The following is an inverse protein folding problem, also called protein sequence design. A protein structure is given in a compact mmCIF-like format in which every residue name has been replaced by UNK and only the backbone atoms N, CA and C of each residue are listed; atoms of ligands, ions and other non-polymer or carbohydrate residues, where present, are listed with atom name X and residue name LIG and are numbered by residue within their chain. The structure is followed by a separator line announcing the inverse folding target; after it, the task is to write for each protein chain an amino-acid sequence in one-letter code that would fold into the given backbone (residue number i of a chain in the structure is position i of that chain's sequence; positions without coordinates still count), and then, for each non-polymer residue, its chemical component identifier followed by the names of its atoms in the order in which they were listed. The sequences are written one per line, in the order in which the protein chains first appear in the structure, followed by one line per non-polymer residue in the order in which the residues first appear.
data_IF_861256017861
#
_entry.id   IF_861256017861
#
_cell.length_a   1.000
_cell.length_b   1.000
_cell.length_c   1.000
_cell.angle_alpha   90.00
_cell.angle_beta   90.00
_cell.angle_gamma   90.00
#
_symmetry.space_group_name_H-M   'P 1'
#
loop_
_entity.id
_entity.type
_entity.pdbx_description
1 polymer ?
#
# COMPACT_ATOMS: atom_id res chain seq x y z
N UNK A 1 12.32 -12.90 -2.15
CA UNK A 1 11.31 -12.60 -3.26
C UNK A 1 11.51 -10.75 -2.54
N UNK A 2 11.34 -10.10 -1.23
CA UNK A 2 11.37 -9.28 -0.88
C UNK A 2 12.67 -8.41 -1.57
N UNK A 3 13.29 -9.34 -1.11
CA UNK A 3 15.04 -8.25 -1.25
C UNK A 3 14.91 -8.17 -2.50
N UNK A 4 14.59 -9.14 -3.40
CA UNK A 4 14.83 -8.45 -4.74
C UNK A 4 14.24 -7.28 -5.38
N UNK A 5 12.71 -7.07 -4.97
CA UNK A 5 12.25 -6.13 -5.05
C UNK A 5 12.27 -4.69 -4.78
N UNK A 6 13.09 -4.83 -3.37
CA UNK A 6 13.99 -4.10 -2.59
C UNK A 6 14.89 -3.02 -3.31
N UNK A 7 15.61 -4.46 -3.87
CA UNK A 7 16.61 -3.70 -4.67
C UNK A 7 16.02 -2.94 -6.45
N UNK A 8 15.30 -3.50 -6.99
CA UNK A 8 14.51 -3.01 -7.90
C UNK A 8 14.11 -1.52 -7.32
N UNK A 9 12.89 -1.69 -6.28
CA UNK A 9 13.08 -0.31 -5.71
C UNK A 9 13.93 0.58 -5.69
N UNK A 10 15.19 0.44 -5.11
CA UNK A 10 16.09 0.51 -5.39
C UNK A 10 17.04 1.25 -6.26
N UNK A 11 17.30 0.97 -7.54
CA UNK A 11 17.48 1.12 -8.81
C UNK A 11 16.05 2.28 -9.33
N UNK A 12 14.88 2.44 -9.00
CA UNK A 12 13.99 3.20 -9.48
C UNK A 12 12.71 3.02 -8.29
N UNK A 13 12.69 4.02 -7.73
CA UNK A 13 12.06 4.57 -6.20
C UNK A 13 10.64 4.95 -6.98
N UNK A 14 10.78 5.56 -8.05
CA UNK A 14 9.31 6.03 -8.77
C UNK A 14 8.69 4.84 -9.68
N UNK A 15 8.84 3.36 -9.41
CA UNK A 15 8.12 2.74 -10.03
C UNK A 15 6.52 2.22 -9.13
N UNK A 16 6.00 2.63 -9.17
CA UNK A 16 4.61 2.58 -8.80
C UNK A 16 4.32 1.22 -8.51
N UNK A 17 4.54 0.18 -9.84
CA UNK A 17 4.29 -1.31 -9.65
C UNK A 17 5.31 -2.20 -8.94
N UNK A 18 6.56 -2.04 -8.73
CA UNK A 18 7.40 -2.38 -7.97
C UNK A 18 6.92 -2.01 -6.02
N UNK A 19 6.70 -1.09 -6.14
CA UNK A 19 6.16 -0.65 -5.09
C UNK A 19 4.55 -1.39 -4.81
N UNK A 20 4.11 -1.50 -5.23
CA UNK A 20 2.45 -2.14 -5.36
C UNK A 20 2.60 -3.77 -5.22
N UNK A 21 4.20 -3.98 -5.75
CA UNK A 21 4.12 -5.82 -5.72
C UNK A 21 4.92 -5.55 -3.91
N UNK A 22 5.43 -4.95 -3.55
CA UNK A 22 6.10 -5.23 -2.46
C UNK A 22 5.04 -5.07 -1.17
N UNK A 23 4.01 -4.11 -1.25
CA UNK A 23 3.02 -4.21 -0.49
C UNK A 23 2.51 -5.05 -0.76
N UNK A 24 1.83 -5.54 -1.81
CA UNK A 24 1.52 -7.08 -1.73
C UNK A 24 2.55 -8.16 -0.63
N UNK A 25 3.10 -8.14 -0.83
CA UNK A 25 4.50 -9.21 -0.02
C UNK A 25 4.34 -8.79 1.33
N UNK A 26 4.61 -7.28 1.60
CA UNK A 26 4.54 -7.08 3.35
C UNK A 26 2.97 -7.43 3.78
N UNK A 27 1.70 -7.38 2.92
CA UNK A 27 0.76 -7.44 3.77
C UNK A 27 1.04 -9.45 3.35
N UNK A 28 1.38 -9.71 2.70
CA UNK A 28 1.50 -11.76 2.93
C UNK A 28 2.19 -11.93 4.27
N UNK A 29 3.25 -10.96 4.73
CA UNK A 29 3.90 -11.27 5.54
C UNK A 29 3.46 -10.93 6.87
N UNK A 30 2.11 -10.10 6.75
CA UNK A 30 1.97 -9.69 8.27
C UNK A 30 2.30 -8.37 8.48
N UNK A 31 3.43 -7.76 7.90
CA UNK A 31 3.51 -6.08 7.34
C UNK A 31 2.83 -5.32 7.19
N UNK A 32 1.46 -5.29 8.08
CA UNK A 32 0.09 -4.44 7.31
C UNK A 32 0.75 -2.98 7.09
N UNK A 33 1.36 -2.67 8.38
CA UNK A 33 1.78 -1.02 8.58
C UNK A 33 2.70 -0.84 7.23
N UNK A 34 3.72 -1.27 6.87
CA UNK A 34 4.79 -1.10 5.82
C UNK A 34 4.22 -1.29 4.25
N UNK A 35 3.13 -2.20 3.69
CA UNK A 35 2.39 -2.67 3.28
C UNK A 35 1.73 -1.36 3.04
N UNK A 36 0.44 -1.01 4.25
CA UNK A 36 -0.06 0.42 3.63
C UNK A 36 0.39 1.78 3.09
N UNK A 37 1.28 1.98 3.93
CA UNK A 37 2.38 3.17 3.88
C UNK A 37 2.86 3.01 2.16
N UNK A 38 3.32 1.99 1.73
CA UNK A 38 3.68 1.73 0.02
C UNK A 38 2.49 2.31 -0.64
N UNK A 39 1.05 1.55 -0.32
CA UNK A 39 -0.45 1.81 -0.78
C UNK A 39 -0.76 3.24 -0.93
N UNK A 40 -0.49 3.96 0.17
CA UNK A 40 -0.79 5.36 0.06
C UNK A 40 0.67 6.05 -0.57
N UNK A 41 1.81 6.32 -0.23
CA UNK A 41 2.52 6.60 -1.26
C UNK A 41 2.28 6.54 -2.63
N UNK A 42 1.40 5.17 -3.44
CA UNK A 42 1.12 4.94 -4.78
C UNK A 42 0.17 6.14 -4.97
N UNK A 43 -0.92 5.58 -4.22
CA UNK A 43 -2.13 6.48 -4.29
C UNK A 43 -2.03 7.70 -4.17
N UNK A 44 -0.82 8.54 -3.52
CA UNK A 44 -0.67 10.02 -3.24
C UNK A 44 -0.18 10.60 -5.11
N UNK A 45 0.51 9.56 -5.75
CA UNK A 45 1.09 9.55 -7.05
C UNK A 45 0.35 9.80 -7.96
N UNK A 46 -0.29 8.54 -8.22
CA UNK A 46 -1.27 7.84 -9.06
C UNK A 46 -2.44 7.43 -7.90
N UNK A 47 -3.59 7.80 -8.25
CA UNK A 47 -4.58 7.99 -7.98
C UNK A 47 -5.78 6.49 -8.31
N UNK A 48 -5.33 6.27 -9.80
CA UNK A 48 -5.61 5.42 -10.93
C UNK A 48 -4.99 4.30 -10.79
N UNK A 49 -3.72 4.47 -9.89
CA UNK A 49 -2.53 3.32 -10.37
C UNK A 49 -3.55 1.87 -10.58
N UNK A 50 -2.91 0.85 -11.61
CA UNK A 50 -3.51 -0.29 -11.46
C UNK A 50 -5.13 -0.14 -11.85
N UNK A 51 -5.54 0.65 -12.41
CA UNK A 51 -7.24 0.67 -12.54
C UNK A 51 -8.12 0.68 -11.00
N UNK A 52 -7.15 0.98 -10.16
CA UNK A 52 -7.53 1.06 -8.98
C UNK A 52 -7.39 0.19 -8.03
N UNK A 53 -6.40 -1.11 -8.41
CA UNK A 53 -6.03 -2.20 -8.07
C UNK A 53 -5.26 -1.98 -6.56
N UNK A 54 -4.44 -0.62 -6.46
CA UNK A 54 -4.08 -0.13 -5.38
C UNK A 54 -4.82 -0.13 -4.44
N UNK A 55 -5.95 0.76 -4.64
CA UNK A 55 -6.50 1.74 -3.68
C UNK A 55 -7.25 0.44 -3.36
N UNK A 56 -7.81 -0.94 -4.17
CA UNK A 56 -8.77 -2.17 -3.61
C UNK A 56 -7.81 -2.73 -2.82
N UNK A 57 -6.05 -2.71 -2.59
CA UNK A 57 -5.40 -4.12 -1.68
C UNK A 57 -5.36 -2.86 -0.71
N UNK A 58 -5.25 -1.54 -0.92
CA UNK A 58 -5.78 -1.07 1.15
C UNK A 58 -6.66 -1.06 1.33
N UNK A 59 -7.92 -1.07 1.24
CA UNK A 59 -8.69 -1.08 1.77
C UNK A 59 -9.05 -2.70 2.00
N UNK A 60 -8.56 -3.56 0.97
CA UNK A 60 -8.39 -5.09 1.72
C UNK A 60 -7.71 -5.36 2.76
N UNK A 61 -6.64 -4.57 3.01
CA UNK A 61 -5.14 -4.54 4.06
C UNK A 61 -6.05 -4.03 5.12
N UNK A 62 -6.55 -2.80 4.95
CA UNK A 62 -7.37 -2.44 5.93
C UNK A 62 -8.29 -3.25 6.76
N UNK A 63 -9.66 -3.80 6.09
CA UNK A 63 -10.57 -5.07 6.18
C UNK A 63 -9.71 -5.99 6.87
N UNK A 64 -8.51 -6.81 6.73
CA UNK A 64 -7.92 -7.80 7.31
C UNK A 64 -7.14 -7.01 8.49
N UNK A 65 -7.21 -6.06 8.99
CA UNK A 65 -6.64 -5.87 10.82
C UNK A 65 -8.13 -5.86 11.73
N UNK A 66 -8.38 -5.75 11.04
CA UNK A 66 -10.46 -5.79 11.37
C UNK A 66 -11.10 -4.50 12.35
N UNK A 67 -12.24 -4.29 12.92
CA UNK A 67 -12.75 -3.44 13.00
C UNK A 67 -12.23 -2.74 14.16
N UNK A 68 -11.88 -1.75 14.48
CA UNK A 68 -11.22 -1.23 15.98
C UNK A 68 -9.92 -1.19 15.88
N UNK A 69 -8.82 -1.40 14.92
CA UNK A 69 -7.85 -1.68 14.81
C UNK A 69 -7.38 0.19 14.46
N UNK A 70 -6.20 0.89 15.43
CA UNK A 70 -5.97 2.14 15.58
C UNK A 70 -5.20 2.69 14.23
N UNK A 71 -4.91 0.98 13.62
CA UNK A 71 -4.34 1.40 12.33
C UNK A 71 -4.63 1.57 11.03
N UNK A 72 -6.07 0.77 10.81
CA UNK A 72 -6.97 1.15 10.06
C UNK A 72 -7.69 1.69 10.30
N UNK A 73 -8.10 2.81 11.44
CA UNK A 73 -8.76 3.82 11.18
C UNK A 73 -8.03 5.04 10.95
N UNK A 74 -6.34 5.54 11.21
CA UNK A 74 -5.86 5.97 10.50
C UNK A 74 -5.16 6.00 8.85
N UNK A 75 -5.36 4.91 8.48
CA UNK A 75 -5.12 4.64 7.07
C UNK A 75 -6.23 4.67 6.14
N UNK A 76 -7.64 4.38 6.84
CA UNK A 76 -8.71 5.09 6.31
C UNK A 76 -8.79 6.51 6.05
N UNK A 77 -8.66 7.19 7.44
CA UNK A 77 -8.54 8.52 7.55
C UNK A 77 -7.68 9.23 6.53
N UNK A 78 -6.44 8.94 6.33
CA UNK A 78 -5.51 9.16 4.82
C UNK A 78 -6.05 9.17 3.35
N UNK A 79 -6.40 7.60 3.22
CA UNK A 79 -7.23 7.46 2.27
C UNK A 79 -8.27 8.50 1.60
N UNK A 80 -9.18 8.67 2.87
CA UNK A 80 -10.35 9.59 2.64
C UNK A 80 -9.92 11.43 2.02
N UNK A 81 -8.39 11.62 2.67
CA UNK A 81 -7.93 13.00 2.56
C UNK A 81 -7.36 12.87 1.31
N UNK A 82 -7.15 11.56 0.40
CA UNK A 82 -6.71 11.68 -1.10
C UNK A 82 -7.76 11.56 -2.01
N UNK A 83 -8.83 11.39 -1.41
CA UNK A 83 -10.11 11.37 -2.51
C UNK A 83 -10.68 12.71 -2.30
N UNK A 84 -10.91 13.51 -1.32
CA UNK A 84 -11.59 15.10 -1.07
C UNK A 84 -10.03 16.04 -1.55
#
# INVERSE_FOLDING_TARGET
EIEALEQKMAADPEDLDVRHQLAVQYTNAGQFREAMEQLVHILQRDLGHGDGATRKLLLDTIASLGKGDPLAAEYQRKLYSLLY
#
